data_IF_387559851647
#
_entry.id   IF_387559851647
#
_cell.length_a   1.000
_cell.length_b   1.000
_cell.length_c   1.000
_cell.angle_alpha   90.00
_cell.angle_beta   90.00
_cell.angle_gamma   90.00
#
_symmetry.space_group_name_H-M   'P 1'
#
loop_
_entity.id
_entity.type
_entity.pdbx_description
1 polymer ?
#
# COMPACT_ATOMS: atom_id res chain seq x y z
N UNK A 1 13.71 -4.81 -7.71
CA UNK A 1 13.02 -4.69 -6.74
C UNK A 1 12.68 -3.60 -6.36
N UNK A 2 11.75 -3.04 -5.21
CA UNK A 2 11.79 -1.92 -4.28
C UNK A 2 12.75 -1.25 -3.78
N UNK A 3 13.44 -0.46 -4.51
CA UNK A 3 14.71 0.50 -3.38
C UNK A 3 14.08 1.37 -2.55
N UNK A 4 12.99 2.14 -2.73
CA UNK A 4 12.78 3.28 -1.83
C UNK A 4 10.83 3.31 -1.79
N UNK A 5 10.23 3.70 -1.04
CA UNK A 5 8.81 3.82 -1.52
C UNK A 5 8.54 4.40 -2.46
N UNK A 6 9.29 5.55 -3.33
CA UNK A 6 9.06 6.25 -4.76
C UNK A 6 9.74 5.51 -5.68
N UNK A 7 10.72 4.72 -5.55
CA UNK A 7 11.91 3.89 -6.47
C UNK A 7 11.63 2.49 -6.80
N UNK A 8 11.00 2.29 -7.73
CA UNK A 8 11.30 0.80 -8.04
C UNK A 8 12.08 0.47 -9.61
N UNK A 9 13.38 -0.47 -8.92
CA UNK A 9 14.04 -0.68 -10.42
C UNK A 9 13.04 -1.68 -11.30
N UNK A 10 13.07 -1.69 -12.28
CA UNK A 10 11.94 -2.53 -12.91
C UNK A 10 13.03 -3.57 -13.40
N UNK A 11 12.66 -4.97 -13.10
CA UNK A 11 13.22 -6.12 -13.67
C UNK A 11 12.67 -6.65 -14.94
N UNK A 12 13.61 -7.50 -15.88
CA UNK A 12 13.79 -7.69 -17.14
C UNK A 12 12.14 -8.44 -16.92
N UNK A 13 11.38 -9.09 -16.32
CA UNK A 13 10.10 -9.40 -16.09
C UNK A 13 9.11 -8.49 -16.06
N UNK A 14 8.98 -7.46 -15.03
CA UNK A 14 8.69 -6.28 -15.28
C UNK A 14 8.22 -5.47 -16.71
N UNK A 15 9.58 -4.87 -16.73
CA UNK A 15 9.16 -4.61 -18.43
C UNK A 15 8.30 -5.50 -19.13
N UNK A 16 8.85 -6.83 -19.02
CA UNK A 16 8.42 -7.95 -20.24
C UNK A 16 6.86 -7.68 -19.94
N UNK A 17 6.30 -7.51 -18.75
CA UNK A 17 4.84 -7.61 -18.48
C UNK A 17 4.55 -6.29 -18.63
N UNK A 18 4.96 -5.21 -18.48
CA UNK A 18 4.34 -4.05 -19.09
C UNK A 18 4.46 -4.03 -20.74
N UNK A 19 5.64 -4.34 -21.52
CA UNK A 19 5.34 -4.53 -23.03
C UNK A 19 4.71 -5.15 -23.50
N UNK A 20 4.28 -6.36 -23.07
CA UNK A 20 2.81 -7.32 -23.08
C UNK A 20 1.54 -6.41 -22.80
N UNK A 21 1.54 -5.93 -22.17
CA UNK A 21 0.46 -5.45 -21.54
C UNK A 21 -0.26 -4.37 -22.46
N UNK A 22 0.37 -4.10 -22.96
CA UNK A 22 0.54 -2.40 -23.97
C UNK A 22 0.31 -3.14 -25.82
N UNK A 23 0.82 -4.16 -25.64
CA UNK A 23 0.94 -5.17 -26.96
C UNK A 23 -0.80 -5.85 -27.10
N UNK A 24 -1.00 -6.25 -26.07
CA UNK A 24 -2.50 -6.78 -25.71
C UNK A 24 -3.49 -5.73 -26.29
N UNK A 25 -3.32 -4.88 -25.32
CA UNK A 25 -4.18 -3.44 -25.57
C UNK A 25 -4.14 -2.64 -26.84
N UNK A 26 -3.07 -2.91 -27.80
CA UNK A 26 -2.98 -2.69 -28.92
C UNK A 26 -3.84 -3.46 -29.85
N UNK A 27 -4.00 -4.80 -29.54
CA UNK A 27 -4.64 -6.04 -30.40
C UNK A 27 -4.01 -6.41 -30.91
N UNK A 28 -2.36 -6.67 -30.41
CA UNK A 28 -1.58 -7.92 -31.23
C UNK A 28 -1.78 -9.34 -30.50
N UNK A 29 -2.12 -10.11 -31.75
CA UNK A 29 -2.07 -11.61 -31.54
C UNK A 29 -1.46 -12.17 -30.30
N UNK A 30 0.09 -12.11 -30.60
CA UNK A 30 0.66 -12.52 -29.55
C UNK A 30 0.65 -12.39 -28.61
N UNK A 31 0.34 -11.18 -27.69
CA UNK A 31 0.34 -10.99 -26.61
C UNK A 31 -1.57 -11.04 -26.00
N UNK A 32 -2.16 -11.54 -26.07
CA UNK A 32 -3.58 -11.91 -25.69
C UNK A 32 -4.32 -10.81 -25.99
N UNK A 33 -5.69 -11.39 -25.38
CA UNK A 33 -6.65 -10.09 -24.78
C UNK A 33 -6.35 -9.26 -23.89
N UNK A 34 -6.71 -7.92 -24.02
CA UNK A 34 -6.42 -6.92 -22.78
C UNK A 34 -7.73 -6.81 -22.30
N UNK A 35 -7.47 -6.44 -20.60
CA UNK A 35 -8.32 -6.71 -19.86
C UNK A 35 -7.76 -5.58 -18.98
N UNK A 36 -8.61 -4.65 -18.56
CA UNK A 36 -8.50 -3.71 -17.55
C UNK A 36 -8.42 -4.28 -16.00
N UNK A 37 -7.21 -3.95 -15.03
CA UNK A 37 -6.76 -4.23 -13.68
C UNK A 37 -6.40 -3.28 -13.20
N UNK A 38 -7.29 -3.46 -11.97
CA UNK A 38 -7.40 -2.33 -10.79
C UNK A 38 -6.32 -2.14 -10.13
N UNK A 39 -5.68 -0.94 -9.96
CA UNK A 39 -4.31 -1.05 -9.41
C UNK A 39 -3.23 -0.89 -10.45
N UNK A 40 -3.43 -1.23 -12.12
CA UNK A 40 -2.19 -1.57 -12.95
C UNK A 40 -2.71 -1.25 -13.93
N UNK A 41 -3.70 -1.34 -14.85
CA UNK A 41 -4.14 -0.61 -15.93
C UNK A 41 -5.31 -0.39 -16.01
N UNK A 42 -5.56 0.40 -17.48
CA UNK A 42 -7.01 0.63 -17.52
C UNK A 42 -7.11 1.67 -18.87
N UNK A 43 -7.35 1.07 -19.72
CA UNK A 43 -8.04 1.68 -21.14
C UNK A 43 -9.29 2.87 -20.58
N UNK A 44 -9.09 3.72 -20.80
CA UNK A 44 -10.07 5.23 -20.61
C UNK A 44 -10.57 5.38 -22.28
N UNK A 45 -12.44 5.53 -22.13
CA UNK A 45 -12.81 6.85 -23.18
C UNK A 45 -12.75 7.86 -23.31
N UNK A 46 -12.64 8.44 -24.27
CA UNK A 46 -12.50 10.37 -24.45
C UNK A 46 -13.58 10.93 -23.30
N UNK A 47 -14.74 9.88 -23.34
CA UNK A 47 -16.15 10.83 -22.46
C UNK A 47 -15.28 10.63 -20.68
N UNK A 48 -15.23 9.41 -20.36
CA UNK A 48 -14.50 9.42 -19.14
C UNK A 48 -13.11 10.78 -18.99
N UNK A 49 -12.53 10.88 -19.69
CA UNK A 49 -11.54 11.71 -19.76
C UNK A 49 -11.44 13.13 -19.37
N UNK A 50 -12.93 13.54 -20.87
CA UNK A 50 -13.77 14.49 -20.45
C UNK A 50 -14.56 14.87 -18.70
N UNK A 51 -15.18 13.52 -18.14
CA UNK A 51 -15.73 13.74 -17.00
C UNK A 51 -14.49 14.32 -15.72
N UNK A 52 -13.11 13.91 -16.09
CA UNK A 52 -12.24 14.13 -15.14
C UNK A 52 -11.67 15.47 -15.80
N UNK A 53 -12.18 16.38 -16.26
CA UNK A 53 -11.43 17.75 -17.06
C UNK A 53 -10.32 17.59 -17.70
N UNK A 54 -9.94 16.50 -18.67
CA UNK A 54 -8.82 15.95 -19.25
C UNK A 54 -7.72 15.54 -18.11
N UNK A 55 -7.84 15.66 -17.00
CA UNK A 55 -6.82 15.40 -15.90
C UNK A 55 -6.21 13.83 -16.40
N UNK A 56 -4.98 13.80 -16.43
CA UNK A 56 -4.29 12.03 -16.99
C UNK A 56 -3.74 11.52 -15.96
N UNK A 57 -4.17 11.96 -14.56
CA UNK A 57 -3.18 11.44 -13.55
C UNK A 57 -4.06 9.79 -13.43
N UNK A 58 -3.18 8.68 -13.48
CA UNK A 58 -3.70 7.28 -13.00
C UNK A 58 -4.41 6.73 -12.11
N UNK A 59 -4.05 7.38 -11.00
CA UNK A 59 -4.99 7.14 -9.68
C UNK A 59 -6.37 7.70 -9.91
N UNK A 60 -6.83 8.57 -10.75
CA UNK A 60 -8.37 8.84 -11.43
C UNK A 60 -8.67 8.00 -11.82
N UNK A 61 -8.74 7.11 -12.88
CA UNK A 61 -8.94 5.93 -13.49
C UNK A 61 -8.50 4.59 -13.55
N UNK A 62 -7.73 3.91 -12.87
CA UNK A 62 -7.14 2.91 -12.33
C UNK A 62 -7.10 2.01 -11.53
N UNK A 63 -8.12 3.16 -10.51
CA UNK A 63 -8.37 2.54 -8.98
C UNK A 63 -7.15 1.94 -7.93
N UNK A 64 -7.53 1.34 -7.25
CA UNK A 64 -6.33 0.91 -6.11
C UNK A 64 -6.70 -0.53 -6.57
N UNK A 65 -5.61 -1.50 -6.47
CA UNK A 65 -5.48 -2.67 -6.76
C UNK A 65 -6.33 -3.13 -5.52
N UNK A 66 -7.43 -4.35 -5.45
CA UNK A 66 -7.91 -5.06 -4.06
C UNK A 66 -6.68 -5.51 -3.07
N UNK A 67 -6.78 -4.89 -1.88
CA UNK A 67 -6.25 -5.36 -0.98
C UNK A 67 -6.69 -6.68 -0.51
N UNK A 68 -5.74 -8.17 -0.53
CA UNK A 68 -5.70 -9.22 -0.40
C UNK A 68 -6.51 -9.12 1.40
N UNK A 69 -7.55 -9.76 1.15
CA UNK A 69 -8.23 -9.75 2.08
C UNK A 69 -7.21 -10.91 3.19
N UNK A 70 -7.31 -10.66 4.22
CA UNK A 70 -6.34 -11.37 5.36
C UNK A 70 -7.71 -12.34 5.82
N UNK A 71 -8.67 -12.52 5.10
CA UNK A 71 -9.45 -13.11 6.22
C UNK A 71 -9.85 -13.26 6.97
N UNK A 72 -9.84 -12.21 7.73
CA UNK A 72 -9.70 -11.85 9.48
C UNK A 72 -10.53 -11.16 9.82
N UNK A 73 -12.09 -11.14 10.15
CA UNK A 73 -13.36 -9.93 10.19
C UNK A 73 -12.78 -9.17 11.15
N UNK A 74 -13.36 -7.83 10.57
CA UNK A 74 -12.62 -6.58 11.25
C UNK A 74 -12.77 -6.04 12.70
N UNK A 75 -14.01 -6.60 13.37
CA UNK A 75 -14.12 -6.89 14.76
C UNK A 75 -13.09 -7.88 15.54
N UNK A 76 -12.89 -8.69 14.87
CA UNK A 76 -11.46 -9.95 15.59
C UNK A 76 -9.81 -9.07 15.59
N UNK A 77 -9.45 -8.76 14.22
CA UNK A 77 -8.24 -7.69 13.92
C UNK A 77 -8.50 -6.87 14.94
N UNK A 78 -9.40 -5.80 15.01
CA UNK A 78 -9.85 -4.32 15.94
C UNK A 78 -9.31 -4.76 17.12
N UNK A 79 -10.19 -6.01 17.68
CA UNK A 79 -10.10 -6.59 19.40
C UNK A 79 -8.52 -6.84 19.81
N UNK A 80 -7.47 -8.10 18.71
CA UNK A 80 -6.35 -8.28 18.84
C UNK A 80 -5.63 -6.67 19.03
N UNK A 81 -5.59 -6.30 18.20
CA UNK A 81 -4.67 -4.80 18.02
C UNK A 81 -4.75 -3.95 19.14
N UNK A 82 -6.35 -3.60 19.51
CA UNK A 82 -6.46 -2.46 20.99
C UNK A 82 -5.80 -3.68 22.22
N UNK A 83 -6.06 -4.45 22.09
CA UNK A 83 -5.26 -5.86 23.31
C UNK A 83 -3.67 -5.55 23.02
N UNK A 84 -3.35 -5.69 22.12
CA UNK A 84 -2.06 -5.59 22.08
C UNK A 84 -1.16 -3.95 22.62
N UNK A 85 -1.98 -3.10 21.87
CA UNK A 85 -1.79 -1.41 22.16
C UNK A 85 -1.87 -1.54 23.49
N UNK A 86 -3.16 -1.51 24.49
CA UNK A 86 -3.10 -1.58 26.09
C UNK A 86 -2.24 -2.44 26.54
N UNK A 87 -1.68 -2.84 26.37
CA UNK A 87 -0.51 -4.24 26.72
C UNK A 87 0.86 -3.50 26.67
N UNK A 88 1.02 -2.96 25.39
CA UNK A 88 2.03 -2.04 25.12
C UNK A 88 1.90 -0.63 25.96
N UNK A 89 0.90 0.18 25.87
CA UNK A 89 1.15 0.76 26.55
C UNK A 89 0.93 0.61 28.98
N UNK A 90 1.12 0.00 29.13
CA UNK A 90 0.98 -1.24 30.33
C UNK A 90 2.28 -0.88 30.49
N UNK A 91 3.19 -1.41 29.54
CA UNK A 91 4.69 -1.89 29.99
C UNK A 91 5.03 -0.24 29.47
N UNK A 92 4.76 0.25 29.00
CA UNK A 92 5.59 2.04 28.59
C UNK A 92 5.37 2.39 30.13
N UNK A 93 4.39 2.73 30.69
CA UNK A 93 4.36 3.61 31.87
C UNK A 93 4.97 2.89 33.21
N UNK A 94 5.28 1.48 33.03
CA UNK A 94 6.31 0.34 33.70
C UNK A 94 7.55 0.99 33.56
N UNK A 95 7.87 0.76 32.46
CA UNK A 95 9.30 1.68 31.85
C UNK A 95 9.47 3.03 32.25
N UNK A 96 8.70 3.83 32.23
CA UNK A 96 9.04 5.08 32.40
C UNK A 96 9.06 5.07 33.97
N UNK A 97 7.99 4.32 34.92
CA UNK A 97 8.23 4.61 36.12
C UNK A 97 9.65 3.86 36.86
N UNK A 98 10.43 3.26 36.03
CA UNK A 98 11.51 2.50 36.22
C UNK A 98 12.76 3.69 36.14
N UNK A 99 12.39 3.99 34.81
CA UNK A 99 13.89 5.27 34.56
C UNK A 99 13.56 6.19 35.24
N UNK A 100 12.35 7.20 35.48
CA UNK A 100 12.32 7.98 36.80
C UNK A 100 12.72 7.46 37.93
N UNK A 101 13.06 6.42 38.82
CA UNK A 101 13.57 5.61 39.86
C UNK A 101 15.05 5.39 39.53
N UNK A 102 15.22 5.04 38.40
CA UNK A 102 17.19 5.13 38.40
C UNK A 102 17.40 6.93 38.05
N UNK A 103 16.64 7.23 37.83
CA UNK A 103 17.10 8.95 37.28
C UNK A 103 17.38 8.96 38.59
N UNK A 104 16.54 9.32 39.90
CA UNK A 104 16.42 9.41 41.00
C UNK A 104 17.64 8.90 41.67
N UNK A 105 18.19 7.88 41.89
CA UNK A 105 19.16 7.28 42.35
C UNK A 105 20.47 7.88 42.12
N UNK A 106 20.39 8.15 40.61
CA UNK A 106 21.88 8.82 39.67
C UNK A 106 21.89 10.24 40.27
N UNK A 107 20.53 10.73 40.81
CA UNK A 107 20.73 12.36 41.31
C UNK A 107 20.47 13.33 40.22
N UNK A 108 20.00 12.57 39.44
CA UNK A 108 19.00 13.71 38.02
C UNK A 108 17.19 13.57 37.81
N UNK A 109 16.88 12.94 38.76
CA UNK A 109 15.56 12.65 39.01
C UNK A 109 14.85 14.30 39.19
N UNK A 110 13.96 14.58 38.39
CA UNK A 110 13.07 15.67 38.43
C UNK A 110 11.79 15.38 39.89
#
# INVERSE_FOLDING_TARGET
AMISRTQKELSAEDIAAIARTYHAWRGEAKDGVYEDQAGYCKSATLAEIRKHDYVLTPGRYVGAADIEDDGIPFETKMREMSQRLYAQMTESARLDTLIRKNLEVLGYGE
#
